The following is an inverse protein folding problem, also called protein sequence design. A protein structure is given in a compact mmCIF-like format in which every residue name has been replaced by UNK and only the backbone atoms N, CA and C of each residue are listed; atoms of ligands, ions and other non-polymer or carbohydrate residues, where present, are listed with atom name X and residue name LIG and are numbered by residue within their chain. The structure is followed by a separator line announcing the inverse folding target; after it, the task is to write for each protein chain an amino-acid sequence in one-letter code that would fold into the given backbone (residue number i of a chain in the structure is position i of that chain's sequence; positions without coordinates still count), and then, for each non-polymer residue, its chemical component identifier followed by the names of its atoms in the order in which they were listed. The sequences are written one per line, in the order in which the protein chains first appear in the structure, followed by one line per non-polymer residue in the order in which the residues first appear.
data_IF_933330772858
#
_entry.id   IF_933330772858
#
_cell.length_a   1.000
_cell.length_b   1.000
_cell.length_c   1.000
_cell.angle_alpha   90.00
_cell.angle_beta   90.00
_cell.angle_gamma   90.00
#
_symmetry.space_group_name_H-M   'P 1'
#
loop_
_entity.id
_entity.type
_entity.pdbx_description
1 polymer ?
#
# COMPACT_ATOMS: atom_id res chain seq x y z
N UNK A 1 -5.46 -4.18 -8.95
CA UNK A 1 -5.81 -5.04 -8.81
C UNK A 1 -6.83 -5.80 -9.81
N UNK A 2 -7.12 -7.66 -10.01
CA UNK A 2 -7.61 -7.94 -10.90
C UNK A 2 -7.04 -7.72 -12.05
N UNK A 3 -5.84 -8.08 -12.18
CA UNK A 3 -4.87 -7.94 -13.59
C UNK A 3 -3.17 -8.98 -13.40
N UNK A 4 -2.81 -8.97 -14.23
CA UNK A 4 -1.66 -10.14 -14.16
C UNK A 4 -0.56 -9.89 -13.53
N UNK A 5 -0.47 -8.46 -13.51
CA UNK A 5 0.62 -7.64 -12.45
C UNK A 5 0.27 -8.40 -10.91
N UNK A 6 -0.65 -8.53 -10.61
CA UNK A 6 -0.84 -8.98 -9.13
C UNK A 6 0.20 -10.23 -8.94
N UNK A 7 0.62 -11.21 -9.87
CA UNK A 7 1.51 -11.54 -9.88
C UNK A 7 3.33 -11.40 -9.55
N UNK A 8 2.75 -9.95 -9.89
CA UNK A 8 4.75 -9.36 -9.29
C UNK A 8 4.50 -8.70 -7.93
N UNK A 9 3.26 -8.87 -7.41
CA UNK A 9 2.73 -8.13 -6.04
C UNK A 9 4.14 -8.91 -4.83
N UNK A 10 3.52 -9.75 -4.39
CA UNK A 10 4.15 -10.72 -3.39
C UNK A 10 5.57 -10.91 -3.59
N UNK A 11 6.23 -11.28 -4.38
CA UNK A 11 7.44 -11.56 -4.42
C UNK A 11 8.59 -9.56 -4.69
N UNK A 12 7.56 -8.86 -4.85
CA UNK A 12 8.25 -7.35 -4.65
C UNK A 12 9.04 -7.53 -3.08
N UNK A 13 8.23 -8.02 -2.26
CA UNK A 13 9.02 -8.24 -0.98
C UNK A 13 10.23 -8.66 -0.52
N UNK A 14 10.81 -9.66 -1.29
CA UNK A 14 12.08 -10.18 -1.93
C UNK A 14 12.89 -9.17 -2.26
N UNK A 15 12.29 -8.53 -3.48
CA UNK A 15 13.29 -7.41 -4.29
C UNK A 15 13.83 -6.12 -2.91
N UNK A 16 12.58 -5.93 -2.42
CA UNK A 16 13.28 -4.67 -1.60
C UNK A 16 14.04 -5.21 -0.38
N UNK A 17 13.79 -6.84 0.48
CA UNK A 17 15.08 -6.90 0.98
C UNK A 17 16.12 -7.11 0.81
N UNK A 18 16.58 -7.74 -0.70
CA UNK A 18 18.09 -8.32 -0.87
C UNK A 18 18.24 -7.05 -1.55
N UNK A 19 17.23 -5.47 -1.84
CA UNK A 19 18.18 -4.30 -2.03
C UNK A 19 18.38 -3.65 -0.94
N UNK A 20 17.90 -3.57 -0.08
CA UNK A 20 18.54 -2.61 1.17
C UNK A 20 19.49 -3.71 1.64
N UNK A 21 19.81 -4.94 1.53
CA UNK A 21 20.70 -5.82 2.01
C UNK A 21 21.79 -4.67 1.51
N UNK A 22 21.52 -5.10 0.38
CA UNK A 22 22.72 -5.16 -0.98
C UNK A 22 23.79 -3.60 -0.43
N UNK A 23 22.64 -2.67 -0.56
CA UNK A 23 23.55 -1.25 -0.30
C UNK A 23 23.89 -1.15 1.42
N UNK A 24 23.17 -1.57 2.36
CA UNK A 24 23.73 -1.24 3.57
C UNK A 24 25.38 -2.15 4.12
N UNK A 25 25.09 -3.11 3.22
CA UNK A 25 26.15 -4.16 2.96
C UNK A 25 27.13 -3.26 2.56
N UNK A 26 27.21 -3.42 1.46
CA UNK A 26 28.23 -2.68 0.65
C UNK A 26 28.39 -1.32 0.88
N UNK A 27 27.84 -0.26 1.36
CA UNK A 27 28.45 0.89 1.85
C UNK A 27 28.84 0.50 3.79
N UNK A 28 29.24 -0.87 4.33
CA UNK A 28 29.38 -0.46 5.82
C UNK A 28 28.55 0.12 6.78
N UNK A 29 27.39 1.04 6.03
CA UNK A 29 26.59 1.42 6.94
C UNK A 29 26.30 1.09 8.71
N UNK A 30 26.22 1.88 9.60
CA UNK A 30 26.65 1.34 10.54
C UNK A 30 24.90 0.99 11.42
N UNK A 31 23.94 1.60 10.72
CA UNK A 31 22.90 1.56 11.01
C UNK A 31 21.55 1.74 9.71
N UNK A 32 20.91 1.95 9.57
CA UNK A 32 19.21 1.54 8.86
C UNK A 32 18.36 2.55 9.03
N UNK A 33 16.98 3.44 8.48
CA UNK A 33 16.23 3.92 9.27
C UNK A 33 15.22 3.67 7.59
N UNK A 34 14.36 2.88 7.63
CA UNK A 34 13.45 2.84 6.47
C UNK A 34 12.24 2.74 6.53
N UNK A 35 11.68 3.33 5.52
CA UNK A 35 10.40 4.46 5.29
C UNK A 35 9.55 3.54 4.16
N UNK A 36 8.87 2.41 4.66
CA UNK A 36 7.77 1.46 3.82
C UNK A 36 6.44 2.16 3.68
N UNK A 37 5.53 2.29 2.79
CA UNK A 37 4.64 2.85 2.64
C UNK A 37 3.32 2.10 2.32
N UNK A 38 3.60 0.97 1.91
CA UNK A 38 2.63 0.23 1.26
C UNK A 38 2.93 -1.42 1.28
N UNK A 39 1.58 -2.55 1.89
CA UNK A 39 1.76 -3.59 2.01
C UNK A 39 2.75 -4.27 2.04
N UNK A 40 3.41 -4.53 0.94
CA UNK A 40 4.85 -5.85 0.58
C UNK A 40 6.32 -4.75 1.36
N UNK A 41 5.96 -3.32 1.12
CA UNK A 41 7.34 -2.72 1.85
C UNK A 41 7.82 -2.84 3.30
N UNK A 42 6.45 -3.18 3.97
CA UNK A 42 7.18 -3.24 5.44
C UNK A 42 7.60 -4.43 5.91
N UNK A 43 6.86 -5.61 5.76
CA UNK A 43 7.97 -6.83 5.91
C UNK A 43 9.25 -7.14 4.67
N UNK A 44 9.95 -6.40 3.86
CA UNK A 44 10.86 -6.09 2.82
C UNK A 44 11.58 -6.00 3.77
N UNK A 45 11.47 -4.57 4.24
CA UNK A 45 12.56 -3.58 4.83
C UNK A 45 12.45 -4.80 6.54
N UNK A 46 11.82 -5.29 7.20
CA UNK A 46 12.21 -5.99 8.76
C UNK A 46 12.50 -6.81 8.37
N UNK A 47 12.70 -7.75 6.83
CA UNK A 47 13.67 -9.29 6.27
C UNK A 47 15.10 -8.58 6.21
N UNK A 48 15.19 -7.37 5.65
CA UNK A 48 16.67 -6.98 5.58
C UNK A 48 17.47 -6.65 6.55
N UNK A 49 16.51 -5.78 7.51
CA UNK A 49 16.93 -5.62 9.16
C UNK A 49 17.21 -6.39 10.02
N UNK A 50 16.65 -7.62 9.70
CA UNK A 50 16.89 -8.78 10.61
C UNK A 50 18.20 -9.32 9.58
N UNK A 51 18.13 -9.97 8.70
CA UNK A 51 19.31 -10.07 7.94
C UNK A 51 20.24 -9.51 8.29
N UNK A 52 20.99 -8.36 8.17
CA UNK A 52 22.07 -7.49 8.24
C UNK A 52 22.02 -7.57 9.81
N UNK A 53 21.39 -7.84 10.94
CA UNK A 53 21.38 -7.96 12.30
C UNK A 53 21.97 -6.37 12.98
N UNK A 54 22.15 -5.46 12.58
CA UNK A 54 22.21 -3.68 12.71
C UNK A 54 21.34 -2.97 13.46
N UNK A 55 22.22 -2.15 14.37
CA UNK A 55 20.92 -0.88 14.73
C UNK A 55 19.61 -1.01 13.59
N UNK A 56 18.67 -0.49 13.90
CA UNK A 56 17.52 -0.26 12.92
C UNK A 56 16.22 0.09 13.63
N UNK A 57 15.62 1.29 12.49
CA UNK A 57 14.09 1.61 12.65
C UNK A 57 13.39 1.34 11.56
N UNK A 58 12.20 1.17 11.71
CA UNK A 58 11.34 1.67 10.68
C UNK A 58 10.23 2.40 10.89
N UNK A 59 10.46 3.44 10.25
CA UNK A 59 9.43 4.61 10.56
C UNK A 59 7.62 4.24 9.30
N UNK A 60 6.67 3.63 9.67
CA UNK A 60 5.70 3.85 8.78
C UNK A 60 5.57 4.61 8.46
N UNK A 61 5.12 5.17 6.63
CA UNK A 61 4.48 5.82 6.03
C UNK A 61 3.50 6.86 6.28
N UNK A 62 2.49 5.76 7.38
CA UNK A 62 0.96 6.58 7.62
C UNK A 62 0.11 5.58 6.64
N UNK A 63 -1.15 6.18 6.78
CA UNK A 63 -2.24 5.53 6.80
C UNK A 63 -3.45 6.45 5.71
N UNK A 64 -3.39 6.31 4.80
CA UNK A 64 -4.63 7.51 4.08
C UNK A 64 -5.52 8.00 5.06
N UNK A 65 -6.21 8.88 4.77
CA UNK A 65 -7.59 9.44 5.03
C UNK A 65 -8.58 8.86 4.59
N UNK A 66 -9.96 8.36 5.00
CA UNK A 66 -10.96 8.49 4.70
C UNK A 66 -11.66 9.19 3.45
N UNK A 67 -11.92 8.47 1.84
CA UNK A 67 -13.00 9.63 1.29
C UNK A 67 -14.26 10.14 1.84
N UNK A 68 -14.75 11.10 1.31
CA UNK A 68 -16.50 11.08 1.68
C UNK A 68 -16.65 12.23 0.31
N UNK A 69 -18.07 11.43 0.16
CA UNK A 69 -18.54 11.78 -1.53
C UNK A 69 -20.29 11.44 -0.58
N UNK A 70 -21.37 12.40 -0.74
CA UNK A 70 -22.54 12.34 -0.28
C UNK A 70 -22.88 11.93 0.86
N UNK A 71 -21.92 12.16 1.91
CA UNK A 71 -22.13 11.74 3.32
C UNK A 71 -21.97 9.99 3.37
N UNK A 72 -21.46 9.62 2.21
CA UNK A 72 -20.83 8.40 2.58
C UNK A 72 -19.41 8.73 3.15
N UNK A 73 -18.74 7.64 3.50
CA UNK A 73 -17.53 7.43 3.91
C UNK A 73 -16.61 6.56 3.16
N UNK A 74 -15.90 6.82 2.45
CA UNK A 74 -15.32 5.43 1.44
C UNK A 74 -13.83 5.44 1.64
N UNK A 75 -13.66 4.26 1.33
CA UNK A 75 -11.74 4.11 0.89
C UNK A 75 -11.80 2.90 0.01
N UNK A 76 -10.63 2.49 -0.58
CA UNK A 76 -10.60 1.79 -1.91
C UNK A 76 -11.51 0.46 -1.79
N UNK A 77 -11.95 -0.03 -0.76
CA UNK A 77 -12.89 -1.20 -0.99
C UNK A 77 -14.31 -0.66 -1.23
N UNK A 78 -14.42 0.22 -1.39
CA UNK A 78 -15.48 1.15 -1.54
C UNK A 78 -15.64 0.84 -3.24
N UNK A 79 -14.01 1.56 -3.54
CA UNK A 79 -13.71 1.76 -5.01
C UNK A 79 -14.00 0.62 -6.18
N UNK A 80 -13.87 -0.79 -5.43
CA UNK A 80 -14.06 -2.32 -5.73
C UNK A 80 -15.32 -2.53 -5.77
N UNK A 81 -16.12 -2.07 -4.78
CA UNK A 81 -17.17 -2.69 -4.72
C UNK A 81 -18.45 -2.05 -5.60
N UNK A 82 -17.52 -0.41 -6.04
CA UNK A 82 -18.90 -0.06 -6.93
C UNK A 82 -19.28 -0.36 -8.20
N UNK A 83 -18.25 -1.18 -9.07
CA UNK A 83 -18.21 -1.84 -10.19
C UNK A 83 -19.51 -3.43 -10.00
N UNK A 84 -19.29 -4.13 -8.73
CA UNK A 84 -20.62 -4.62 -8.55
C UNK A 84 -21.81 -4.33 -8.13
N UNK A 85 -22.63 -3.03 -7.64
CA UNK A 85 -22.86 -2.40 -7.62
C UNK A 85 -23.50 -1.70 -8.49
N UNK A 86 -22.80 -1.68 -9.63
CA UNK A 86 -23.09 -0.97 -10.96
C UNK A 86 -23.75 -1.85 -11.79
N UNK A 87 -22.89 -2.88 -12.07
CA UNK A 87 -23.74 -3.92 -12.56
C UNK A 87 -24.99 -4.69 -12.18
N UNK A 88 -24.97 -4.68 -10.67
CA UNK A 88 -26.27 -5.14 -10.53
C UNK A 88 -27.62 -4.15 -10.28
N UNK A 89 -27.51 -2.85 -10.48
CA UNK A 89 -28.36 -1.82 -11.16
C UNK A 89 -28.69 -1.03 -9.65
N UNK A 90 -27.81 -1.00 -9.06
CA UNK A 90 -27.95 -0.40 -7.44
C UNK A 90 -27.19 0.91 -7.01
N UNK A 91 -26.51 1.22 -8.37
CA UNK A 91 -25.98 2.72 -8.71
C UNK A 91 -26.09 3.07 -9.81
N UNK A 92 -26.08 4.10 -9.55
CA UNK A 92 -25.91 4.89 -11.47
C UNK A 92 -24.39 4.84 -12.09
N UNK A 93 -24.38 5.18 -12.96
CA UNK A 93 -22.58 5.08 -13.47
C UNK A 93 -22.07 6.50 -13.02
N UNK A 94 -22.64 7.67 -12.89
CA UNK A 94 -22.10 8.95 -12.19
C UNK A 94 -21.82 8.96 -10.82
N UNK A 95 -23.06 7.62 -9.63
CA UNK A 95 -22.42 6.93 -8.87
C UNK A 95 -21.23 6.56 -8.78
N UNK A 96 -20.96 5.71 -9.32
CA UNK A 96 -19.91 4.29 -9.88
C UNK A 96 -18.58 5.67 -9.59
N UNK A 97 -18.52 6.86 -10.86
CA UNK A 97 -17.49 7.48 -10.88
C UNK A 97 -17.14 8.44 -9.85
N UNK A 98 -18.43 8.87 -9.23
CA UNK A 98 -18.16 9.98 -7.91
C UNK A 98 -17.35 9.21 -6.68
N UNK A 99 -17.50 7.74 -6.49
CA UNK A 99 -17.07 6.99 -5.37
C UNK A 99 -15.53 6.69 -5.81
N UNK A 100 -15.48 6.47 -7.20
CA UNK A 100 -13.81 6.21 -7.58
C UNK A 100 -13.19 7.80 -7.32
N UNK A 101 -13.59 9.14 -7.79
CA UNK A 101 -12.94 10.05 -7.59
C UNK A 101 -12.58 10.38 -6.07
N UNK A 102 -13.50 9.70 -4.96
CA UNK A 102 -13.78 10.63 -3.75
C UNK A 102 -12.63 9.26 -2.87
N UNK A 103 -12.65 7.91 -3.48
CA UNK A 103 -12.45 7.20 -2.29
C UNK A 103 -10.60 7.30 -1.76
N UNK A 104 -9.85 7.92 -2.60
CA UNK A 104 -8.42 8.10 -2.10
C UNK A 104 -7.80 9.81 -2.15
N UNK A 105 -8.23 10.27 -0.97
CA UNK A 105 -8.58 11.56 -1.20
C UNK A 105 -6.85 12.30 -0.78
N UNK A 106 -6.32 11.39 -0.72
CA UNK A 106 -4.45 11.82 -1.07
C UNK A 106 -3.35 10.84 -0.20
N UNK A 107 -2.58 10.97 0.43
CA UNK A 107 -1.37 9.69 0.46
C UNK A 107 -1.44 9.40 1.42
N UNK A 108 -0.87 8.13 1.72
CA UNK A 108 -1.17 6.91 2.75
C UNK A 108 -1.34 5.44 2.25
N UNK A 109 -0.84 4.66 3.23
CA UNK A 109 -1.51 2.98 3.17
C UNK A 109 -2.55 3.12 2.96
N UNK A 110 -3.95 2.10 2.47
CA UNK A 110 -4.98 1.77 3.02
C UNK A 110 -5.10 1.75 4.08
N UNK A 111 -6.64 2.66 4.32
CA UNK A 111 -6.92 3.02 5.55
C UNK A 111 -7.84 1.75 6.71
N UNK A 112 -8.20 0.40 6.28
CA UNK A 112 -8.47 -0.62 7.13
C UNK A 112 -7.44 -1.66 7.58
N UNK A 113 -8.08 -2.36 8.03
CA UNK A 113 -7.55 -3.42 8.62
C UNK A 113 -8.04 -4.68 8.62
#
# INVERSE_FOLDING_TARGET
MGTDGMSYSLQSREIIADSVESVVAAQWYDALVTIPGCDKNMPGCLMAMGRLNRPSLMIYGGTIKPGHWHGATLDIVSAFQSYGEFIAGKISEESREGIVEHSCPGAGACGGM
#
